data_IF_336628134344
#
_entry.id   IF_336628134344
#
_cell.length_a   1.000
_cell.length_b   1.000
_cell.length_c   1.000
_cell.angle_alpha   90.00
_cell.angle_beta   90.00
_cell.angle_gamma   90.00
#
_symmetry.space_group_name_H-M   'P 1'
#
loop_
_entity.id
_entity.type
_entity.pdbx_description
1 polymer ?
#
# COMPACT_ATOMS: atom_id res chain seq x y z
N UNK A 1 5.68 14.65 2.05
CA UNK A 1 5.05 13.89 1.46
C UNK A 1 3.70 14.14 0.96
N UNK A 2 3.36 13.56 -0.27
CA UNK A 2 2.33 14.17 -1.31
C UNK A 2 1.91 12.48 -1.90
N UNK A 3 0.17 12.82 -2.40
CA UNK A 3 -0.66 11.49 -2.70
C UNK A 3 -1.01 12.91 -3.73
N UNK A 4 -0.83 12.15 -5.10
CA UNK A 4 -1.00 12.53 -6.59
C UNK A 4 -2.64 11.65 -7.04
N UNK A 5 -3.30 11.94 -7.67
CA UNK A 5 -4.32 11.04 -8.06
C UNK A 5 -4.69 11.31 -9.60
N UNK A 6 -4.86 10.69 -10.68
CA UNK A 6 -4.77 10.67 -11.75
C UNK A 6 -6.08 9.90 -12.42
N UNK A 7 -6.97 10.64 -13.41
CA UNK A 7 -7.94 9.58 -13.87
C UNK A 7 -7.65 9.83 -15.38
N UNK A 8 -7.49 9.05 -16.21
CA UNK A 8 -7.41 8.30 -17.44
C UNK A 8 -8.75 8.46 -18.30
N UNK A 9 -9.68 9.09 -18.50
CA UNK A 9 -10.94 8.61 -19.36
C UNK A 9 -10.60 7.67 -20.06
N UNK A 10 -9.97 7.73 -21.12
CA UNK A 10 -9.37 7.07 -22.39
C UNK A 10 -9.34 6.33 -22.25
N UNK A 11 -8.37 5.46 -20.81
CA UNK A 11 -8.30 4.07 -20.29
C UNK A 11 -9.07 3.78 -19.50
N UNK A 12 -9.99 4.85 -19.27
CA UNK A 12 -10.79 4.26 -18.02
C UNK A 12 -9.84 4.10 -17.01
N UNK A 13 -8.75 4.30 -16.45
CA UNK A 13 -8.12 4.04 -15.18
C UNK A 13 -8.33 5.07 -13.87
N UNK A 14 -8.14 4.87 -12.88
CA UNK A 14 -7.70 5.54 -11.71
C UNK A 14 -6.52 5.02 -11.08
N UNK A 15 -5.46 6.22 -10.90
CA UNK A 15 -4.01 5.93 -10.36
C UNK A 15 -4.28 7.02 -9.19
N UNK A 16 -3.78 6.10 -7.97
CA UNK A 16 -2.93 6.58 -6.72
C UNK A 16 -1.43 6.62 -6.73
N UNK A 17 -0.86 7.46 -6.50
CA UNK A 17 0.58 7.16 -6.02
C UNK A 17 0.79 8.21 -4.95
N UNK A 18 1.46 7.92 -4.19
CA UNK A 18 2.48 8.42 -2.61
C UNK A 18 3.87 8.27 -2.67
N UNK A 19 4.32 9.27 -2.05
CA UNK A 19 5.95 9.28 -1.98
C UNK A 19 6.36 9.30 -0.73
N UNK A 20 5.52 7.86 -0.02
CA UNK A 20 5.82 7.38 1.26
C UNK A 20 7.20 6.40 0.80
N UNK A 21 7.21 5.28 2.14
CA UNK A 21 8.18 4.49 2.17
C UNK A 21 8.35 3.32 1.30
N UNK A 22 7.17 2.77 0.53
CA UNK A 22 6.76 2.02 -0.45
C UNK A 22 7.06 0.62 -0.17
N UNK A 23 7.02 -0.28 -0.77
CA UNK A 23 7.60 -2.00 -0.17
C UNK A 23 8.34 -2.50 -0.72
N UNK A 24 9.60 -3.52 -0.34
CA UNK A 24 9.78 -4.08 -1.02
C UNK A 24 9.19 -5.51 -1.45
N UNK A 25 10.03 -6.77 -2.01
CA UNK A 25 8.93 -7.73 -2.23
C UNK A 25 8.32 -8.33 -1.52
N UNK A 26 8.90 -8.50 -0.42
CA UNK A 26 8.31 -9.41 0.51
C UNK A 26 7.61 -8.78 1.13
N UNK A 27 7.84 -8.00 1.76
CA UNK A 27 6.24 -6.55 1.94
C UNK A 27 4.87 -6.82 0.52
N UNK A 28 5.10 -6.76 -0.41
CA UNK A 28 4.15 -6.66 -1.19
C UNK A 28 3.66 -7.87 -1.16
N UNK A 29 3.83 -9.09 -0.92
CA UNK A 29 3.56 -10.81 -0.85
C UNK A 29 2.89 -10.55 0.41
N UNK A 30 3.42 -10.32 1.45
CA UNK A 30 3.05 -10.23 2.78
C UNK A 30 1.57 -9.68 3.04
N UNK A 31 1.77 -8.19 2.79
CA UNK A 31 0.92 -7.12 3.04
C UNK A 31 -0.54 -7.29 1.81
N UNK A 32 -0.53 -7.59 0.64
CA UNK A 32 -0.86 -7.51 -0.34
C UNK A 32 -1.60 -8.79 -0.57
N UNK A 33 -0.66 -10.07 -0.76
CA UNK A 33 -1.36 -11.07 -0.99
C UNK A 33 -1.80 -11.95 0.49
N UNK A 34 -1.86 -11.38 1.43
CA UNK A 34 -2.50 -12.02 2.33
C UNK A 34 -4.19 -11.03 3.27
N UNK A 35 -5.02 -11.74 2.75
CA UNK A 35 -5.68 -11.25 3.44
C UNK A 35 -5.58 -10.92 5.10
N UNK A 36 -6.34 -9.96 5.39
CA UNK A 36 -6.19 -9.40 6.68
C UNK A 36 -4.73 -9.07 7.73
N UNK A 37 -4.01 -9.01 7.01
CA UNK A 37 -2.61 -8.63 7.84
C UNK A 37 -2.43 -7.39 7.30
N UNK A 38 -2.14 -6.77 8.38
CA UNK A 38 -1.36 -5.22 8.35
C UNK A 38 -0.36 -4.53 9.00
N UNK A 39 0.53 -4.63 7.80
CA UNK A 39 1.50 -3.67 8.37
C UNK A 39 1.64 -2.61 9.10
N UNK A 40 0.81 -1.50 9.11
CA UNK A 40 0.72 -0.56 9.82
C UNK A 40 0.42 -0.89 11.14
N UNK A 41 -0.54 -1.88 11.41
CA UNK A 41 -0.73 -2.48 12.90
C UNK A 41 0.44 -3.22 13.62
N UNK A 42 1.41 -3.93 12.61
CA UNK A 42 2.86 -4.31 13.40
C UNK A 42 3.55 -3.35 13.58
N UNK A 43 3.60 -2.34 12.60
CA UNK A 43 4.94 -0.92 13.07
C UNK A 43 4.09 -0.29 14.05
N UNK A 44 2.59 0.15 14.13
CA UNK A 44 2.23 0.50 15.58
C UNK A 44 2.57 -0.04 16.75
N UNK A 45 2.45 -1.54 16.85
CA UNK A 45 2.89 -2.55 17.75
C UNK A 45 4.77 -2.31 18.29
N UNK A 46 4.77 -2.17 17.50
CA UNK A 46 6.60 -1.98 17.27
C UNK A 46 7.03 -0.73 17.84
N UNK A 47 6.36 0.51 17.50
CA UNK A 47 6.39 1.84 18.37
C UNK A 47 5.28 2.35 19.30
N UNK A 48 5.20 1.31 20.22
CA UNK A 48 4.41 1.44 21.28
C UNK A 48 4.86 2.49 22.37
N UNK A 49 6.01 2.69 22.38
CA UNK A 49 6.92 4.04 22.84
C UNK A 49 6.50 5.57 22.68
N UNK A 50 6.29 5.48 21.15
CA UNK A 50 6.12 6.77 20.50
C UNK A 50 4.55 7.26 20.76
N UNK A 51 4.06 7.95 21.26
CA UNK A 51 2.28 8.44 21.39
C UNK A 51 2.46 9.41 20.25
N UNK A 52 3.12 9.96 19.38
CA UNK A 52 2.98 10.71 18.64
C UNK A 52 2.66 10.02 17.43
N UNK A 53 3.35 8.81 17.21
CA UNK A 53 3.34 8.04 15.83
C UNK A 53 2.08 7.22 15.86
N UNK A 54 1.63 7.06 17.02
CA UNK A 54 0.03 5.98 17.06
C UNK A 54 -1.20 6.58 16.56
N UNK A 55 -1.31 8.35 16.89
CA UNK A 55 -2.40 9.20 16.55
C UNK A 55 -2.53 9.31 15.07
N UNK A 56 -1.39 8.68 14.25
CA UNK A 56 -1.63 9.51 13.11
C UNK A 56 -1.88 8.26 11.99
N UNK A 57 -2.07 6.53 12.50
CA UNK A 57 -2.34 5.80 11.94
C UNK A 57 -3.41 5.22 11.81
N UNK A 58 -3.61 5.42 10.42
CA UNK A 58 -5.96 4.94 10.63
C UNK A 58 -5.69 3.22 10.41
N UNK A 59 -4.95 2.43 9.65
CA UNK A 59 -4.90 1.28 8.80
C UNK A 59 -4.71 0.60 9.79
N UNK A 60 -5.91 -0.28 10.26
CA UNK A 60 -5.59 -1.55 11.54
C UNK A 60 -5.85 -2.82 11.19
N UNK A 61 -6.84 -2.80 9.83
CA UNK A 61 -7.39 -3.91 9.39
C UNK A 61 -6.96 -5.00 8.28
N UNK A 62 -6.21 -4.32 7.62
CA UNK A 62 -5.75 -4.64 6.84
C UNK A 62 -6.27 -5.71 5.49
N UNK A 63 -7.55 -4.80 5.39
CA UNK A 63 -8.64 -5.20 4.50
C UNK A 63 -8.97 -4.11 3.54
N UNK A 64 -8.41 -2.64 3.61
CA UNK A 64 -8.78 -1.59 3.14
C UNK A 64 -8.35 -1.58 1.41
N UNK A 65 -6.89 -2.33 1.20
CA UNK A 65 -6.49 -2.33 -0.37
C UNK A 65 -7.35 -3.01 -1.04
N UNK A 66 -8.19 -4.40 -0.42
CA UNK A 66 -9.20 -4.96 -1.58
C UNK A 66 -10.32 -4.13 -1.55
N UNK A 67 -10.50 -3.16 -0.92
CA UNK A 67 -11.54 -2.40 -1.88
C UNK A 67 -11.82 -1.95 -3.23
N UNK A 68 -10.45 -1.88 -3.75
CA UNK A 68 -9.85 -2.03 -5.25
C UNK A 68 -10.70 -2.71 -6.17
N UNK A 69 -10.86 -4.02 -5.48
CA UNK A 69 -12.09 -4.39 -6.33
C UNK A 69 -13.17 -4.62 -6.61
N UNK A 70 -13.87 -3.57 -5.74
CA UNK A 70 -15.11 -3.46 -6.18
C UNK A 70 -15.58 -2.33 -7.17
N UNK A 71 -14.52 -1.70 -8.01
CA UNK A 71 -14.64 -0.68 -8.78
C UNK A 71 -13.46 -1.51 -10.10
N UNK A 72 -12.59 -2.29 -9.80
CA UNK A 72 -11.44 -2.60 -10.90
C UNK A 72 -11.28 -3.78 -11.46
N UNK A 73 -11.56 -4.30 -12.77
CA UNK A 73 -11.40 -5.75 -12.85
C UNK A 73 -9.70 -6.09 -12.65
N UNK A 74 -8.69 -5.45 -13.09
CA UNK A 74 -7.35 -5.32 -12.47
C UNK A 74 -6.71 -4.75 -12.28
N UNK A 75 -5.87 -5.15 -11.28
CA UNK A 75 -5.17 -3.83 -9.94
C UNK A 75 -3.49 -4.06 -10.21
N UNK A 76 -3.06 -2.97 -11.07
CA UNK A 76 -1.80 -2.87 -11.09
C UNK A 76 -0.97 -2.47 -9.70
N UNK A 77 0.07 -2.65 -9.21
CA UNK A 77 0.71 -1.73 -7.86
C UNK A 77 1.80 -1.84 -8.55
N UNK A 78 3.08 -0.73 -8.46
CA UNK A 78 3.98 -0.54 -8.50
C UNK A 78 4.65 0.41 -7.61
N UNK A 79 5.93 -0.20 -6.33
CA UNK A 79 6.49 -0.17 -5.13
C UNK A 79 7.90 0.04 -5.21
N UNK A 80 8.65 0.77 -4.56
CA UNK A 80 10.41 0.84 -4.49
C UNK A 80 10.13 1.26 -2.51
N UNK A 81 10.81 0.37 -1.89
CA UNK A 81 11.04 0.54 -0.48
C UNK A 81 12.38 1.85 -0.37
N UNK A 82 11.92 2.47 0.13
CA UNK A 82 12.80 3.70 0.84
C UNK A 82 14.23 2.91 1.36
N UNK A 83 14.32 1.60 1.47
CA UNK A 83 15.82 0.90 1.98
C UNK A 83 16.85 1.17 0.89
N UNK A 84 18.20 1.83 1.14
CA UNK A 84 18.98 1.87 0.15
C UNK A 84 19.48 0.74 -1.09
N UNK A 85 19.53 0.93 -2.07
CA UNK A 85 19.45 -0.16 -3.02
C UNK A 85 18.58 -0.96 -3.62
N UNK A 86 17.34 -0.99 -2.95
CA UNK A 86 15.85 -1.57 -2.92
C UNK A 86 15.11 -1.54 -4.28
N UNK A 87 15.31 -2.54 -5.08
CA UNK A 87 14.86 -2.19 -6.86
C UNK A 87 13.28 -2.42 -7.00
N UNK A 88 12.68 -2.00 -7.87
CA UNK A 88 11.18 -1.65 -7.98
C UNK A 88 10.24 -2.67 -8.09
N UNK A 89 9.38 -2.87 -7.58
CA UNK A 89 8.88 -4.61 -8.24
C UNK A 89 7.08 -3.79 -8.29
N UNK A 90 6.41 -4.82 -9.60
CA UNK A 90 5.63 -4.65 -10.01
C UNK A 90 4.37 -5.78 -9.08
N UNK A 91 3.33 -5.42 -8.55
CA UNK A 91 2.47 -6.51 -8.25
C UNK A 91 1.36 -6.58 -8.93
N UNK A 92 0.81 -7.72 -9.49
CA UNK A 92 -0.71 -7.46 -10.25
C UNK A 92 -1.89 -8.26 -10.29
N UNK A 93 -3.21 -8.23 -10.11
CA UNK A 93 -3.91 -8.68 -9.48
C UNK A 93 -5.44 -8.84 -10.34
N UNK A 94 -6.24 -9.74 -10.84
CA UNK A 94 -7.50 -9.50 -11.03
C UNK A 94 -8.72 -9.79 -9.94
N UNK A 95 -8.22 -10.03 -8.60
CA UNK A 95 -9.42 -10.30 -7.95
C UNK A 95 -8.51 -11.84 -6.90
#
# INVERSE_FOLDING_TARGET
>A
MEIHLQTDAAKGTFTIQDTGVGMNNEELVANLGTIARSGSKAFLDALQNQAEASSSIIGQFGVGFYSAFMVADKVDVYSQSAEPGSPGYKWSSDG
#
